data_IF_925877179857
#
_entry.id   IF_925877179857
#
_cell.length_a   1.000
_cell.length_b   1.000
_cell.length_c   1.000
_cell.angle_alpha   90.00
_cell.angle_beta   90.00
_cell.angle_gamma   90.00
#
_symmetry.space_group_name_H-M   'P 1'
#
loop_
_entity.id
_entity.type
_entity.pdbx_description
1 polymer ?
#
# COMPACT_ATOMS: atom_id res chain seq x y z
N UNK A 1 -4.10 -35.35 -51.32
CA UNK A 1 -5.36 -34.62 -50.24
C UNK A 1 -5.25 -33.15 -50.11
N UNK A 2 -6.07 -32.12 -51.31
CA UNK A 2 -5.52 -30.41 -52.23
C UNK A 2 -6.27 -29.91 -51.10
N UNK A 3 -6.43 -28.81 -50.26
CA UNK A 3 -6.90 -27.55 -50.18
C UNK A 3 -7.11 -26.29 -50.59
N UNK A 4 -7.94 -25.89 -51.64
CA UNK A 4 -7.97 -24.65 -51.77
C UNK A 4 -7.94 -23.80 -50.53
N UNK A 5 -7.34 -22.53 -50.69
CA UNK A 5 -7.24 -21.09 -50.29
C UNK A 5 -8.58 -20.39 -50.76
N UNK A 6 -9.85 -19.77 -50.66
CA UNK A 6 -10.41 -19.19 -51.27
C UNK A 6 -9.92 -17.16 -50.69
N UNK A 7 -9.56 -16.39 -51.31
CA UNK A 7 -8.82 -15.07 -51.83
C UNK A 7 -10.39 -14.46 -51.63
N UNK A 8 -10.86 -13.41 -50.50
CA UNK A 8 -12.09 -12.62 -50.71
C UNK A 8 -11.43 -11.46 -50.68
N UNK A 9 -11.54 -10.54 -51.51
CA UNK A 9 -11.52 -9.00 -51.89
C UNK A 9 -12.65 -8.23 -51.00
N UNK A 10 -12.21 -7.31 -50.24
CA UNK A 10 -12.73 -6.45 -50.01
C UNK A 10 -12.64 -5.12 -50.23
N UNK A 11 -13.91 -4.30 -50.65
CA UNK A 11 -14.35 -3.23 -51.50
C UNK A 11 -14.21 -2.41 -50.80
N UNK A 12 -13.53 -1.08 -51.31
CA UNK A 12 -13.35 -0.12 -50.72
C UNK A 12 -14.73 1.02 -51.10
N UNK A 13 -15.78 1.46 -50.29
CA UNK A 13 -16.44 2.18 -50.50
C UNK A 13 -16.48 3.54 -49.70
N UNK A 14 -15.67 4.71 -50.02
CA UNK A 14 -16.24 6.33 -49.92
C UNK A 14 -17.62 6.50 -49.54
N UNK A 15 -17.41 7.22 -48.86
CA UNK A 15 -19.15 8.64 -48.93
C UNK A 15 -19.07 9.66 -47.59
N UNK A 16 -18.92 10.90 -48.36
CA UNK A 16 -18.49 12.26 -47.77
C UNK A 16 -19.92 12.49 -47.63
N UNK A 17 -20.08 13.10 -46.32
CA UNK A 17 -21.51 13.70 -45.88
C UNK A 17 -20.87 14.90 -44.96
N UNK A 18 -19.96 15.86 -44.85
CA UNK A 18 -20.03 17.06 -43.92
C UNK A 18 -20.81 17.91 -44.05
N UNK A 19 -21.84 18.07 -43.20
CA UNK A 19 -22.94 19.13 -43.47
C UNK A 19 -22.51 20.16 -42.87
N UNK A 20 -22.30 21.36 -43.08
CA UNK A 20 -21.93 22.62 -42.79
C UNK A 20 -22.68 23.67 -42.36
N UNK A 21 -22.78 23.23 -40.22
CA UNK A 21 -23.83 24.34 -39.66
C UNK A 21 -22.95 25.49 -39.33
N UNK A 22 -24.23 26.38 -39.50
CA UNK A 22 -24.22 28.07 -39.74
C UNK A 22 -23.74 28.16 -37.98
N UNK A 23 -22.03 29.08 -38.87
CA UNK A 23 -22.23 30.10 -37.55
C UNK A 23 -22.63 31.01 -37.25
N UNK A 24 -23.35 30.96 -35.73
CA UNK A 24 -24.05 32.40 -35.57
C UNK A 24 -23.19 33.25 -34.78
N UNK A 25 -22.59 34.37 -35.51
CA UNK A 25 -22.21 35.53 -34.70
C UNK A 25 -22.47 35.81 -33.76
N UNK A 26 -22.54 35.64 -32.56
CA UNK A 26 -22.63 36.81 -31.18
C UNK A 26 -21.60 37.87 -31.15
N UNK A 27 -22.35 39.23 -31.09
CA UNK A 27 -21.60 40.52 -30.80
C UNK A 27 -21.42 40.39 -29.26
N UNK A 28 -20.43 39.89 -28.71
CA UNK A 28 -20.07 40.51 -27.38
C UNK A 28 -19.45 41.99 -26.77
N UNK A 29 -19.90 42.68 -26.59
CA UNK A 29 -19.90 43.81 -25.43
C UNK A 29 -18.98 44.00 -25.21
N UNK A 30 -17.72 44.61 -25.75
CA UNK A 30 -16.68 44.92 -24.67
C UNK A 30 -16.38 45.69 -23.92
N UNK A 31 -17.13 45.19 -22.51
CA UNK A 31 -17.04 46.12 -21.13
C UNK A 31 -15.47 46.32 -20.60
N UNK A 32 -14.64 47.00 -21.04
CA UNK A 32 -13.20 47.44 -20.36
C UNK A 32 -12.90 47.54 -18.85
N UNK A 33 -13.33 46.18 -18.38
CA UNK A 33 -13.05 46.68 -16.88
C UNK A 33 -11.26 46.97 -16.70
N UNK A 34 -11.27 47.86 -15.72
CA UNK A 34 -9.76 47.99 -15.71
C UNK A 34 -9.77 47.12 -14.62
N UNK A 35 -8.52 46.23 -15.06
CA UNK A 35 -7.63 45.44 -14.46
C UNK A 35 -6.75 46.06 -13.82
N UNK A 36 -7.15 45.97 -12.54
CA UNK A 36 -5.82 46.78 -11.59
C UNK A 36 -4.69 45.49 -11.24
N UNK A 37 -3.64 45.33 -11.91
CA UNK A 37 -2.63 44.53 -11.67
C UNK A 37 -2.21 44.65 -10.42
N UNK A 38 -2.65 44.37 -9.03
CA UNK A 38 -1.96 44.39 -7.76
C UNK A 38 -0.91 43.18 -8.25
N UNK A 39 0.43 43.15 -8.55
CA UNK A 39 1.40 42.27 -8.77
C UNK A 39 1.99 41.86 -7.22
N UNK A 40 0.98 41.08 -6.79
CA UNK A 40 1.25 40.40 -5.40
C UNK A 40 2.60 39.67 -5.56
N UNK A 41 3.73 39.72 -5.83
CA UNK A 41 4.94 38.95 -6.26
C UNK A 41 5.25 38.21 -4.55
N UNK A 42 4.36 37.22 -4.45
CA UNK A 42 4.29 35.96 -3.47
C UNK A 42 6.01 35.62 -3.73
N UNK A 43 6.71 36.17 -2.88
CA UNK A 43 8.37 35.61 -2.59
C UNK A 43 7.74 34.15 -2.26
N UNK A 44 7.36 33.38 -2.41
CA UNK A 44 7.90 32.07 -1.84
C UNK A 44 8.47 31.29 -1.94
N UNK A 45 9.64 31.80 -0.61
CA UNK A 45 10.89 31.10 -0.12
C UNK A 45 10.34 29.66 0.23
N UNK A 46 10.04 29.02 -1.18
CA UNK A 46 10.10 27.38 -0.83
C UNK A 46 11.79 27.06 -0.56
N UNK A 47 11.78 27.16 0.88
CA UNK A 47 12.57 26.42 2.32
C UNK A 47 12.74 25.28 1.99
N UNK A 48 12.55 24.64 0.59
CA UNK A 48 12.79 23.19 0.76
C UNK A 48 14.31 22.65 1.76
N UNK A 49 14.17 22.43 3.22
CA UNK A 49 14.92 21.36 3.61
C UNK A 49 14.70 19.76 2.97
N UNK A 50 15.67 19.60 2.67
CA UNK A 50 15.71 18.51 1.95
C UNK A 50 15.77 17.74 3.40
N UNK A 51 14.25 17.19 3.45
CA UNK A 51 14.14 15.87 4.50
C UNK A 51 15.32 14.96 3.88
N UNK A 52 16.13 14.67 4.70
CA UNK A 52 17.13 13.30 4.66
C UNK A 52 16.23 12.72 4.69
N UNK A 53 16.36 11.78 3.84
CA UNK A 53 15.69 10.57 3.51
C UNK A 53 16.59 9.74 4.29
N UNK A 54 16.14 8.91 5.05
CA UNK A 54 17.54 7.82 5.37
C UNK A 54 17.97 6.46 4.50
N UNK A 55 18.72 5.24 5.28
CA UNK A 55 19.14 4.19 4.50
C UNK A 55 17.40 3.80 3.96
N UNK A 56 17.58 3.18 2.32
CA UNK A 56 16.53 2.65 1.76
C UNK A 56 17.00 1.37 1.89
N UNK A 57 16.61 0.36 2.82
CA UNK A 57 16.14 -1.30 2.62
C UNK A 57 15.44 -1.88 1.64
N UNK A 58 15.92 -2.76 0.81
CA UNK A 58 15.23 -3.41 -0.06
C UNK A 58 15.69 -5.03 0.85
N UNK A 59 13.84 -5.80 0.84
CA UNK A 59 14.12 -7.32 1.97
C UNK A 59 14.12 -7.54 0.66
N UNK A 60 14.82 -8.80 0.28
CA UNK A 60 14.53 -9.69 -1.07
C UNK A 60 14.00 -11.19 -0.27
N UNK A 61 13.23 -12.00 -0.99
CA UNK A 61 13.12 -13.60 -0.22
C UNK A 61 13.26 -14.36 -1.65
N UNK A 62 14.08 -15.71 -1.36
CA UNK A 62 13.90 -16.77 -2.14
C UNK A 62 12.53 -17.14 -2.84
N UNK A 63 11.90 -17.31 -4.43
CA UNK A 63 10.55 -17.65 -4.63
C UNK A 63 10.66 -19.27 -4.49
N UNK A 64 11.67 -19.90 -4.47
CA UNK A 64 11.61 -21.34 -4.33
C UNK A 64 13.09 -21.52 -2.91
N UNK A 65 12.30 -22.10 -1.57
CA UNK A 65 12.36 -22.66 -0.39
C UNK A 65 13.62 -23.43 -0.75
N UNK A 66 14.72 -23.41 -0.01
CA UNK A 66 16.21 -24.26 -0.28
C UNK A 66 16.37 -25.05 1.08
N UNK A 67 16.38 -26.22 1.30
CA UNK A 67 17.04 -26.57 2.82
C UNK A 67 18.45 -26.13 2.79
N UNK A 68 18.23 -25.37 4.41
CA UNK A 68 19.21 -24.73 4.73
C UNK A 68 19.29 -23.70 4.00
N UNK A 69 19.07 -23.06 3.13
CA UNK A 69 19.47 -22.04 2.56
C UNK A 69 18.69 -20.21 3.37
N UNK A 70 19.83 -19.25 3.11
CA UNK A 70 19.26 -18.10 3.40
C UNK A 70 18.37 -17.39 2.46
N UNK A 71 17.39 -17.52 2.91
CA UNK A 71 15.93 -16.90 2.46
C UNK A 71 15.73 -15.64 2.02
N UNK A 72 15.82 -15.05 3.28
CA UNK A 72 16.06 -13.67 3.18
C UNK A 72 17.33 -12.58 3.47
N UNK A 73 17.65 -11.47 2.16
CA UNK A 73 18.67 -11.14 2.33
C UNK A 73 18.31 -9.27 2.31
N UNK A 74 18.58 -8.61 3.15
CA UNK A 74 18.46 -7.30 2.85
C UNK A 74 19.28 -6.46 1.88
N UNK A 75 18.94 -5.78 1.03
CA UNK A 75 19.92 -4.63 0.33
C UNK A 75 19.82 -3.32 1.33
N UNK A 76 20.68 -2.54 1.25
CA UNK A 76 20.87 -1.41 2.25
C UNK A 76 21.37 -0.51 0.94
N UNK A 77 20.97 1.29 0.62
CA UNK A 77 21.19 2.02 -0.21
C UNK A 77 21.50 2.54 0.42
N UNK A 78 22.57 4.15 0.32
CA UNK A 78 22.76 5.28 1.66
C UNK A 78 21.43 5.93 0.96
N UNK A 79 21.02 6.01 -0.36
CA UNK A 79 20.22 6.72 -0.94
C UNK A 79 18.94 6.49 -1.74
N UNK A 80 18.02 7.23 -2.38
CA UNK A 80 17.56 7.04 -3.37
C UNK A 80 18.08 6.92 -4.32
N UNK A 81 19.02 7.92 -4.76
CA UNK A 81 19.71 8.33 -5.69
C UNK A 81 20.63 7.14 -5.86
N UNK A 82 21.15 6.05 -5.10
CA UNK A 82 21.92 4.75 -5.13
C UNK A 82 21.15 3.72 -5.45
N UNK A 83 20.23 3.66 -4.58
CA UNK A 83 18.96 2.67 -4.85
C UNK A 83 18.37 2.80 -6.51
N UNK A 84 18.14 3.97 -7.47
CA UNK A 84 17.83 4.07 -8.67
C UNK A 84 18.59 4.10 -9.67
N UNK A 85 20.04 4.47 -9.34
CA UNK A 85 21.54 3.89 -9.62
C UNK A 85 21.93 2.38 -9.72
N UNK A 86 20.98 1.76 -8.62
CA UNK A 86 21.69 0.84 -8.17
C UNK A 86 23.69 0.28 -7.83
N UNK A 87 23.69 0.78 -7.29
CA UNK A 87 25.35 1.75 -6.53
C UNK A 87 25.19 1.88 -5.28
N UNK A 88 26.62 1.73 -4.37
CA UNK A 88 26.69 1.82 -3.35
C UNK A 88 25.87 1.18 -2.26
N UNK A 89 25.43 -0.17 -2.38
CA UNK A 89 24.71 -0.56 -1.88
C UNK A 89 25.55 -2.00 -1.01
N UNK A 90 25.14 -2.03 0.78
CA UNK A 90 25.31 -3.47 1.09
C UNK A 90 24.48 -4.12 1.53
N UNK A 91 24.93 -5.44 0.92
CA UNK A 91 23.84 -6.97 1.20
C UNK A 91 24.09 -7.72 2.54
N UNK A 92 23.53 -8.22 2.88
CA UNK A 92 23.22 -9.19 4.15
C UNK A 92 22.07 -9.91 4.01
N UNK A 93 22.33 -11.52 4.24
CA UNK A 93 21.31 -12.69 4.11
C UNK A 93 21.63 -12.56 5.67
N UNK A 94 20.06 -12.83 6.12
CA UNK A 94 19.20 -13.59 7.39
C UNK A 94 19.52 -14.54 7.49
N UNK A 95 19.72 -15.49 8.36
CA UNK A 95 20.00 -16.69 9.13
C UNK A 95 17.86 -17.58 8.83
N UNK A 96 17.21 -16.52 8.72
CA UNK A 96 15.66 -16.81 9.01
C UNK A 96 15.50 -17.65 7.42
N UNK A 97 14.73 -18.78 7.85
CA UNK A 97 14.21 -19.48 6.66
C UNK A 97 12.66 -19.65 6.85
N UNK A 98 12.18 -19.28 5.77
CA UNK A 98 10.56 -18.76 5.69
C UNK A 98 10.43 -20.35 5.01
N UNK A 99 9.04 -20.57 5.95
CA UNK A 99 8.73 -22.12 5.45
C UNK A 99 7.62 -21.86 4.53
N UNK A 100 7.85 -23.13 3.55
CA UNK A 100 6.62 -23.62 2.66
C UNK A 100 5.68 -22.50 2.03
N UNK A 101 4.65 -22.51 3.35
CA UNK A 101 3.32 -21.79 2.90
C UNK A 101 3.59 -20.62 3.38
N UNK A 102 4.32 -19.65 3.01
CA UNK A 102 4.87 -18.33 3.17
C UNK A 102 5.51 -17.90 2.60
N UNK A 103 4.71 -16.12 2.21
CA UNK A 103 5.92 -15.37 1.75
C UNK A 103 6.02 -14.14 2.64
N UNK A 104 6.92 -13.29 2.20
CA UNK A 104 7.21 -12.25 3.29
C UNK A 104 6.29 -11.02 2.34
N UNK A 105 5.26 -10.56 2.90
CA UNK A 105 4.20 -9.44 2.61
C UNK A 105 4.85 -8.14 3.36
N UNK A 106 6.21 -7.93 3.62
CA UNK A 106 6.92 -6.76 3.75
C UNK A 106 7.62 -6.50 5.08
N UNK A 107 8.37 -5.32 5.24
CA UNK A 107 9.00 -4.93 6.64
C UNK A 107 8.71 -3.29 6.72
N UNK A 108 9.24 -3.11 8.13
CA UNK A 108 8.82 -1.70 8.64
C UNK A 108 9.63 -1.29 9.79
N UNK A 109 10.20 -0.51 10.53
CA UNK A 109 10.33 0.05 11.49
C UNK A 109 9.00 1.11 12.50
N UNK A 110 8.75 0.67 13.88
CA UNK A 110 7.34 1.33 14.18
C UNK A 110 8.15 2.31 15.28
N UNK A 111 9.85 2.45 15.26
CA UNK A 111 10.34 3.45 16.21
C UNK A 111 10.83 2.51 17.49
N UNK A 112 10.15 1.19 18.01
CA UNK A 112 10.77 0.42 18.61
C UNK A 112 11.45 -0.94 18.24
N UNK A 113 10.83 -1.63 17.14
CA UNK A 113 11.58 -2.93 16.42
C UNK A 113 10.90 -2.77 15.42
N UNK A 114 11.82 -3.62 14.43
CA UNK A 114 11.87 -4.15 13.00
C UNK A 114 10.62 -5.02 13.21
N UNK A 115 9.48 -4.98 12.19
CA UNK A 115 8.02 -6.07 11.95
C UNK A 115 8.20 -6.46 10.63
N UNK A 116 8.34 -7.70 10.80
CA UNK A 116 8.09 -8.36 9.45
C UNK A 116 7.10 -9.08 8.82
N UNK A 117 6.37 -8.55 8.30
CA UNK A 117 5.32 -9.61 7.74
C UNK A 117 5.06 -10.70 6.82
N UNK A 118 4.59 -11.53 7.15
CA UNK A 118 4.71 -12.62 6.56
C UNK A 118 2.98 -12.78 5.81
N UNK A 119 2.96 -13.47 4.99
CA UNK A 119 1.31 -13.73 4.58
C UNK A 119 1.13 -15.17 4.00
N UNK A 120 0.10 -15.62 4.50
CA UNK A 120 0.14 -17.34 3.96
C UNK A 120 0.21 -17.31 2.15
N UNK A 121 0.96 -18.31 1.47
CA UNK A 121 0.56 -18.14 -0.12
C UNK A 121 -0.34 -18.83 -0.71
N UNK A 122 -1.30 -19.59 0.39
CA UNK A 122 -2.85 -20.46 0.08
C UNK A 122 -3.53 -20.39 1.24
N UNK A 123 -4.32 -19.44 0.66
CA UNK A 123 -5.26 -19.05 1.40
C UNK A 123 -5.70 -20.18 2.50
N UNK A 124 -6.42 -19.76 3.67
CA UNK A 124 -6.91 -21.06 4.51
C UNK A 124 -7.67 -21.03 5.43
N UNK A 125 -9.00 -22.13 5.58
CA UNK A 125 -9.78 -21.61 6.57
C UNK A 125 -9.21 -21.24 8.04
N UNK A 126 -9.46 -20.29 8.52
CA UNK A 126 -9.57 -19.66 10.18
C UNK A 126 -8.76 -18.82 10.50
N UNK A 127 -8.25 -17.87 9.56
CA UNK A 127 -7.87 -16.77 10.51
C UNK A 127 -6.12 -17.00 10.60
N UNK A 128 -5.49 -17.03 9.91
CA UNK A 128 -3.78 -17.49 10.00
C UNK A 128 -2.89 -17.42 8.89
N UNK A 129 -3.88 -16.28 8.12
CA UNK A 129 -2.63 -15.94 7.02
C UNK A 129 -2.03 -14.80 7.07
N UNK A 130 -1.96 -14.22 7.81
CA UNK A 130 -1.15 -12.83 8.14
C UNK A 130 -0.15 -12.94 9.40
N UNK A 131 1.56 -13.03 9.84
CA UNK A 131 1.74 -12.79 10.85
C UNK A 131 2.76 -11.99 10.88
N UNK A 132 3.33 -11.44 12.12
CA UNK A 132 4.25 -10.70 12.25
C UNK A 132 4.98 -11.21 13.12
N UNK A 133 6.53 -11.34 12.80
CA UNK A 133 7.93 -11.46 13.78
C UNK A 133 7.90 -9.73 13.85
N UNK A 134 8.64 -9.93 15.34
CA UNK A 134 8.70 -8.83 15.46
C UNK A 134 10.28 -8.52 16.23
N UNK A 135 11.78 -8.02 15.73
CA UNK A 135 12.83 -8.39 16.10
C UNK A 135 13.24 -6.38 16.56
N UNK A 136 13.66 -6.62 17.24
CA UNK A 136 14.22 -5.60 18.63
C UNK A 136 14.99 -4.57 17.79
N UNK A 137 15.89 -5.37 17.37
CA UNK A 137 17.23 -4.70 16.16
C UNK A 137 17.34 -5.11 14.79
N UNK A 138 17.89 -4.57 13.84
CA UNK A 138 18.32 -5.22 12.64
C UNK A 138 19.24 -6.54 13.00
N UNK A 139 20.08 -6.45 13.79
CA UNK A 139 21.15 -7.36 14.08
C UNK A 139 20.56 -8.69 14.52
N UNK A 140 19.40 -8.91 15.52
CA UNK A 140 18.14 -9.76 15.69
C UNK A 140 17.54 -10.20 14.94
N UNK A 141 17.17 -9.29 13.66
CA UNK A 141 16.66 -9.83 12.42
C UNK A 141 17.31 -10.63 11.82
N UNK A 142 19.11 -10.19 10.78
CA UNK A 142 19.80 -10.96 10.72
C UNK A 142 20.33 -12.27 11.38
N UNK A 143 20.62 -12.26 12.48
CA UNK A 143 20.48 -13.34 12.95
C UNK A 143 19.50 -14.52 13.46
N UNK A 144 18.35 -14.21 13.37
CA UNK A 144 16.55 -15.09 13.52
C UNK A 144 16.55 -14.92 14.81
N UNK A 145 17.00 -14.29 15.59
CA UNK A 145 16.99 -14.08 16.97
C UNK A 145 16.75 -13.55 18.16
N UNK A 146 15.71 -13.30 18.98
CA UNK A 146 14.77 -12.60 19.94
C UNK A 146 13.82 -11.79 19.33
N UNK A 147 13.06 -12.86 18.83
CA UNK A 147 11.50 -12.27 17.96
C UNK A 147 10.23 -12.80 18.91
N UNK A 148 9.39 -12.14 18.57
CA UNK A 148 8.01 -12.97 18.70
C UNK A 148 7.47 -12.95 17.50
N UNK A 149 6.59 -14.05 18.10
CA UNK A 149 5.77 -14.29 16.38
C UNK A 149 3.97 -14.18 16.85
N UNK A 150 3.87 -13.33 16.30
CA UNK A 150 1.96 -13.77 16.31
C UNK A 150 1.40 -13.88 15.28
N UNK A 151 0.29 -14.59 15.29
CA UNK A 151 -0.45 -14.75 14.29
C UNK A 151 -1.78 -13.42 14.59
N UNK A 152 -2.17 -12.58 13.00
CA UNK A 152 -3.54 -11.70 13.16
C UNK A 152 -4.48 -12.30 13.04
N UNK A 153 -6.07 -12.26 13.26
CA UNK A 153 -7.08 -12.35 13.16
C UNK A 153 -7.77 -12.11 11.52
N UNK A 154 -7.00 -11.38 10.99
CA UNK A 154 -7.43 -11.08 9.93
C UNK A 154 -7.82 -12.31 8.56
N UNK A 155 -8.37 -12.31 7.76
CA UNK A 155 -8.42 -13.18 6.66
C UNK A 155 -7.86 -12.20 5.44
N UNK A 156 -6.87 -12.53 4.62
CA UNK A 156 -7.03 -12.33 3.46
C UNK A 156 -7.86 -13.00 2.68
N UNK A 157 -8.53 -12.30 2.03
CA UNK A 157 -9.96 -12.94 0.68
C UNK A 157 -9.08 -13.03 0.02
N UNK A 158 -9.07 -13.97 -1.14
CA UNK A 158 -8.99 -14.00 -2.30
C UNK A 158 -9.58 -13.06 -3.16
N UNK A 159 -8.86 -12.31 -4.13
CA UNK A 159 -8.45 -12.45 -4.75
C UNK A 159 -7.21 -11.62 -4.53
N UNK A 160 -6.85 -11.41 -3.06
CA UNK A 160 -5.85 -10.28 -2.72
C UNK A 160 -4.47 -10.76 -2.24
N UNK A 161 -3.50 -10.76 -2.78
CA UNK A 161 -2.34 -10.49 -1.52
C UNK A 161 -1.82 -9.42 -0.57
N UNK A 162 -0.82 -9.12 0.00
CA UNK A 162 -0.25 -7.80 0.75
C UNK A 162 1.42 -7.47 0.21
N UNK A 163 0.60 -6.69 -0.27
CA UNK A 163 1.85 -5.68 -1.38
C UNK A 163 2.62 -4.99 0.09
N UNK A 164 2.17 -4.44 1.11
CA UNK A 164 3.60 -4.26 2.05
C UNK A 164 2.70 -4.22 3.56
N UNK A 165 4.10 -3.57 4.50
CA UNK A 165 3.44 -3.02 5.91
C UNK A 165 4.35 -1.95 6.33
N UNK A 166 3.81 -0.30 6.36
CA UNK A 166 4.32 0.70 6.76
C UNK A 166 3.98 1.20 8.20
N UNK A 167 5.15 2.02 9.22
CA UNK A 167 3.95 2.43 10.22
C UNK A 167 4.91 3.83 9.97
N UNK A 168 3.70 4.72 10.09
CA UNK A 168 3.45 6.23 9.72
C UNK A 168 3.45 7.27 10.52
N UNK A 169 3.81 6.09 12.37
CA UNK A 169 4.15 7.24 13.28
C UNK A 169 2.94 7.55 13.66
N UNK A 170 1.86 7.31 13.02
CA UNK A 170 0.02 7.26 13.70
C UNK A 170 -0.80 5.66 13.86
N UNK A 171 -0.29 5.31 12.58
CA UNK A 171 -0.67 4.11 12.74
C UNK A 171 0.31 2.65 11.73
N UNK A 172 -0.22 1.74 11.74
CA UNK A 172 0.40 0.70 10.71
C UNK A 172 -0.57 0.70 9.87
N UNK A 173 -0.16 0.61 8.39
CA UNK A 173 -0.86 0.49 7.11
C UNK A 173 -0.26 -0.81 6.49
N UNK A 174 -1.61 -1.41 5.59
CA UNK A 174 -1.26 -2.56 5.31
C UNK A 174 -1.48 -2.26 3.81
N UNK A 175 -0.88 -2.48 3.15
CA UNK A 175 -0.82 -2.33 1.42
C UNK A 175 -1.31 -3.52 0.68
N UNK A 176 -2.81 -3.84 0.23
CA UNK A 176 -3.44 -5.44 0.12
C UNK A 176 -3.38 -4.65 -1.94
N UNK A 177 -2.22 -5.72 -2.62
CA UNK A 177 -3.20 -5.69 -4.04
C UNK A 177 -3.55 -7.39 -4.33
N UNK A 178 -4.64 -6.76 -5.48
CA UNK A 178 -5.43 -7.37 -6.04
C UNK A 178 -4.18 -8.48 -6.94
N UNK A 179 -4.14 -10.08 -7.11
CA UNK A 179 -3.52 -10.83 -7.78
C UNK A 179 -3.97 -10.53 -8.81
N UNK A 180 -5.13 -10.48 -9.12
CA UNK A 180 -5.27 -10.63 -10.87
C UNK A 180 -5.69 -9.21 -11.01
N UNK A 181 -5.06 -8.94 -11.89
CA UNK A 181 -5.86 -7.45 -12.97
C UNK A 181 -7.13 -7.66 -13.37
N UNK A 182 -7.91 -6.48 -13.21
CA UNK A 182 -9.26 -6.23 -13.41
C UNK A 182 -9.74 -4.97 -14.35
N UNK A 183 -9.70 -4.97 -15.20
CA UNK A 183 -9.74 -3.82 -15.96
C UNK A 183 -10.93 -2.76 -15.42
N UNK A 184 -10.55 -1.40 -14.93
CA UNK A 184 -10.87 -0.81 -14.32
C UNK A 184 -11.48 -0.63 -12.99
N UNK A 185 -10.81 -1.57 -12.57
CA UNK A 185 -10.74 -2.23 -10.80
C UNK A 185 -9.96 -1.57 -9.83
N UNK A 186 -10.50 -1.05 -8.55
CA UNK A 186 -9.27 -0.86 -8.03
C UNK A 186 -8.70 -1.76 -7.27
N UNK A 187 -7.29 -2.09 -7.64
CA UNK A 187 -6.24 -3.01 -7.58
C UNK A 187 -5.61 -2.49 -6.08
N UNK A 188 -5.29 -1.64 -5.76
CA UNK A 188 -4.95 -1.06 -4.33
C UNK A 188 -5.78 -0.77 -3.45
N UNK A 189 -5.60 -1.37 -2.10
CA UNK A 189 -6.01 -1.00 -0.99
C UNK A 189 -5.18 -0.90 0.25
N UNK A 190 -5.44 -0.01 1.38
CA UNK A 190 -4.84 -0.05 2.49
C UNK A 190 -5.40 -0.06 3.50
N UNK A 191 -5.85 -1.16 4.44
CA UNK A 191 -6.17 -1.11 5.73
C UNK A 191 -5.24 -0.22 7.35
N UNK A 192 -5.63 0.35 7.90
CA UNK A 192 -5.32 1.04 8.55
C UNK A 192 -5.61 0.57 10.35
N UNK A 193 -4.53 0.50 10.98
CA UNK A 193 -4.40 -0.12 12.35
C UNK A 193 -3.91 1.25 13.40
N UNK A 194 -4.48 1.55 14.36
CA UNK A 194 -4.03 2.19 15.44
C UNK A 194 -2.82 1.94 16.22
N UNK A 195 -2.67 0.77 15.77
CA UNK A 195 -1.74 -0.05 17.02
C UNK A 195 -1.70 -1.58 16.33
N UNK A 196 -0.34 -2.44 16.59
CA UNK A 196 0.03 -3.35 16.45
C UNK A 196 -1.05 -4.33 17.17
N UNK A 197 -1.69 -4.63 18.31
CA UNK A 197 -2.65 -5.12 19.24
C UNK A 197 -4.23 -5.02 18.27
N UNK A 198 -4.30 -3.78 17.54
CA UNK A 198 -5.29 -3.57 16.76
C UNK A 198 -5.04 -4.38 15.55
N UNK A 199 -4.09 -4.43 14.62
CA UNK A 199 -4.09 -5.66 13.47
C UNK A 199 -3.93 -7.14 13.91
N UNK A 200 -3.05 -7.30 15.10
CA UNK A 200 -3.74 -8.93 15.34
C UNK A 200 -5.26 -9.29 15.69
N UNK A 201 -5.91 -8.28 16.68
CA UNK A 201 -7.41 -8.45 17.19
C UNK A 201 -8.02 -8.15 15.61
N UNK A 202 -7.39 -7.85 14.38
CA UNK A 202 -8.55 -7.42 13.11
C UNK A 202 -9.46 -6.33 13.07
N UNK A 203 -9.18 -5.44 14.26
CA UNK A 203 -9.83 -3.79 14.92
C UNK A 203 -9.25 -3.49 13.91
N UNK A 204 -9.44 -2.96 12.39
CA UNK A 204 -9.51 -2.07 11.30
C UNK A 204 -10.12 -0.08 11.84
N UNK A 205 -8.90 0.71 11.64
CA UNK A 205 -9.53 1.68 12.01
C UNK A 205 -9.92 2.46 10.60
N UNK A 206 -9.84 2.15 9.59
CA UNK A 206 -10.13 2.11 8.19
C UNK A 206 -9.40 1.50 7.33
N UNK A 207 -10.50 1.33 5.98
CA UNK A 207 -9.94 0.73 4.77
C UNK A 207 -10.61 1.49 3.55
N UNK A 208 -9.92 1.54 2.76
CA UNK A 208 -9.89 2.46 1.67
C UNK A 208 -9.46 1.82 0.30
N UNK A 209 -9.86 1.65 -0.59
CA UNK A 209 -9.60 1.26 -1.97
C UNK A 209 -8.62 2.62 -2.89
N UNK A 210 -7.48 2.69 -3.31
CA UNK A 210 -7.18 3.37 -4.08
C UNK A 210 -7.37 3.57 -5.73
N UNK A 211 -7.50 4.45 -6.43
CA UNK A 211 -7.61 4.78 -8.07
C UNK A 211 -6.52 4.09 -8.72
N UNK A 212 -5.37 3.36 -7.97
CA UNK A 212 -4.09 3.54 -8.97
C UNK A 212 -4.39 1.96 -9.19
N UNK A 213 -4.23 1.84 -10.50
CA UNK A 213 -4.48 0.53 -11.28
C UNK A 213 -2.61 0.04 -11.52
N UNK A 214 -2.13 -1.14 -11.37
CA UNK A 214 -1.25 -1.85 -11.40
C UNK A 214 -1.00 -2.33 -12.90
N UNK A 215 -0.42 -1.96 -13.40
CA UNK A 215 -0.40 -2.48 -14.47
C UNK A 215 0.41 -3.86 -15.10
N UNK A 216 -0.11 -5.03 -15.38
CA UNK A 216 0.95 -5.98 -15.95
C UNK A 216 2.06 -5.21 -16.73
N UNK A 217 3.31 -5.71 -16.73
CA UNK A 217 3.50 -7.20 -15.67
C UNK A 217 4.35 -7.00 -14.92
N UNK A 218 3.11 -5.96 -13.77
CA UNK A 218 3.78 -5.66 -12.36
C UNK A 218 3.24 -5.94 -11.42
N UNK A 219 3.18 -6.20 -10.26
CA UNK A 219 2.92 -6.31 -8.65
C UNK A 219 3.79 -5.70 -7.67
N UNK A 220 2.89 -5.15 -6.05
CA UNK A 220 3.76 -4.17 -5.50
C UNK A 220 4.97 -5.36 -4.60
N UNK A 221 6.08 -5.28 -4.69
CA UNK A 221 6.76 -5.20 -3.99
C UNK A 221 7.43 -4.71 -2.55
N UNK A 222 6.63 -3.38 -2.39
CA UNK A 222 6.01 -3.43 -0.93
C UNK A 222 5.81 -1.66 -0.84
N UNK A 223 5.77 -1.34 0.30
CA UNK A 223 4.91 -0.10 0.78
C UNK A 223 5.80 0.31 2.50
N UNK A 224 6.33 1.84 2.14
CA UNK A 224 6.78 2.55 2.94
C UNK A 224 6.47 3.79 3.34
N UNK A 225 6.56 4.18 4.67
CA UNK A 225 6.66 5.77 4.96
C UNK A 225 7.72 6.35 4.88
N UNK A 226 8.27 7.84 4.91
CA UNK A 226 8.98 8.48 5.41
C UNK A 226 8.64 9.89 5.94
N UNK A 227 9.41 11.11 6.40
CA UNK A 227 8.85 12.38 6.05
C UNK A 227 8.59 13.26 5.20
N UNK A 228 8.79 12.33 4.01
CA UNK A 228 8.17 12.89 2.50
C UNK A 228 6.86 12.40 2.00
N UNK A 229 6.41 11.18 2.78
CA UNK A 229 5.04 10.40 2.59
C UNK A 229 5.64 8.92 2.23
N UNK A 230 4.71 8.71 1.20
CA UNK A 230 4.39 7.17 1.18
C UNK A 230 4.87 6.70 -0.16
N UNK A 231 5.77 5.56 -0.16
CA UNK A 231 6.25 5.18 -1.21
C UNK A 231 5.64 3.87 -1.63
N UNK A 232 5.55 3.42 -2.96
CA UNK A 232 5.23 2.08 -3.07
C UNK A 232 6.21 1.62 -4.28
N UNK A 233 6.85 0.28 -3.78
CA UNK A 233 7.93 -0.04 -4.98
C UNK A 233 7.06 -1.28 -5.45
N UNK A 234 7.25 -1.21 -6.77
CA UNK A 234 6.63 -2.10 -7.92
C UNK A 234 7.80 -2.91 -8.16
N UNK A 235 7.43 -4.37 -8.23
CA UNK A 235 8.61 -5.23 -8.88
C UNK A 235 7.91 -5.96 -10.25
N UNK A 236 8.73 -5.78 -11.41
CA UNK A 236 8.36 -6.83 -12.38
C UNK A 236 7.60 -8.39 -12.16
N UNK A 237 6.85 -8.96 -12.81
CA UNK A 237 6.18 -10.04 -12.00
C UNK A 237 7.40 -11.14 -13.09
N UNK A 238 7.75 -11.14 -14.20
CA UNK A 238 8.95 -11.72 -15.12
C UNK A 238 10.26 -11.11 -15.28
N UNK A 239 11.15 -11.83 -14.78
CA UNK A 239 12.53 -10.92 -15.31
C UNK A 239 12.72 -10.86 -16.56
N UNK A 240 13.18 -9.93 -16.91
CA UNK A 240 13.32 -9.52 -18.43
C UNK A 240 15.23 -8.87 -18.18
N UNK A 241 15.23 -10.26 -19.61
CA UNK A 241 17.05 -9.61 -19.77
C UNK A 241 17.33 -8.62 -20.38
N UNK A 242 17.78 -7.58 -18.98
CA UNK A 242 18.55 -6.24 -19.31
C UNK A 242 16.97 -5.22 -19.31
N UNK A 243 16.26 -5.57 -18.77
CA UNK A 243 15.50 -4.56 -18.52
C UNK A 243 15.04 -4.09 -16.71
N UNK A 244 14.55 -3.04 -16.69
CA UNK A 244 13.81 -2.34 -15.72
C UNK A 244 12.91 -3.10 -15.11
N UNK A 245 13.32 -3.63 -13.68
CA UNK A 245 12.24 -4.37 -12.56
C UNK A 245 11.37 -4.09 -11.39
N UNK A 246 12.05 -3.11 -11.18
CA UNK A 246 12.17 -1.95 -10.19
C UNK A 246 11.51 -0.65 -9.99
N UNK A 247 10.75 0.07 -9.73
CA UNK A 247 10.02 1.31 -9.98
C UNK A 247 9.53 1.47 -8.48
N UNK A 248 9.53 2.88 -7.85
CA UNK A 248 9.06 3.60 -6.85
C UNK A 248 8.35 4.73 -7.47
N UNK A 249 7.20 4.14 -6.91
CA UNK A 249 6.38 5.96 -6.69
C UNK A 249 6.08 6.35 -5.26
N UNK A 250 5.92 7.75 -5.68
CA UNK A 250 6.52 8.49 -4.29
C UNK A 250 4.89 9.27 -4.41
N UNK A 251 4.50 9.53 -2.95
CA UNK A 251 2.93 10.28 -3.10
C UNK A 251 2.92 11.04 -1.32
N UNK A 252 3.41 12.17 -1.37
CA UNK A 252 3.31 13.23 -0.58
C UNK A 252 2.34 13.05 0.63
N UNK A 253 1.02 12.30 0.42
CA UNK A 253 0.35 12.20 1.31
C UNK A 253 -0.76 10.52 0.76
N UNK A 254 -1.38 10.70 2.13
CA UNK A 254 -2.11 9.15 1.66
C UNK A 254 -3.70 9.44 0.97
N UNK A 255 -3.80 10.39 0.69
CA UNK A 255 -4.96 11.32 0.24
C UNK A 255 -4.47 10.95 -1.30
N UNK A 256 -3.08 11.57 -1.60
CA UNK A 256 -2.71 11.66 -2.68
C UNK A 256 -2.53 10.11 -3.33
N UNK A 257 -2.11 9.25 -2.56
CA UNK A 257 -1.85 8.07 -2.98
C UNK A 257 -3.23 7.27 -3.13
N UNK A 258 -4.53 7.48 -2.16
CA UNK A 258 -5.57 6.91 -2.67
C UNK A 258 -6.58 7.82 -3.95
N UNK A 259 -5.90 8.84 -4.82
CA UNK A 259 -6.72 9.55 -5.63
C UNK A 259 -5.45 8.99 -6.72
N UNK A 260 -4.46 8.67 -6.60
CA UNK A 260 -3.30 8.15 -7.46
C UNK A 260 -3.10 9.45 -8.24
N UNK A 261 -2.62 10.54 -7.75
CA UNK A 261 -2.34 11.86 -8.14
C UNK A 261 -1.03 12.03 -7.42
N UNK A 262 -0.48 13.24 -8.02
CA UNK A 262 0.08 13.85 -7.74
C UNK A 262 1.59 13.07 -7.16
N UNK A 263 2.01 12.00 -7.62
CA UNK A 263 3.35 10.90 -7.32
C UNK A 263 4.69 11.55 -8.03
N UNK A 264 5.38 11.24 -7.69
CA UNK A 264 6.63 11.15 -8.59
C UNK A 264 7.08 9.65 -8.93
N UNK A 265 7.24 9.16 -10.43
CA UNK A 265 7.58 7.75 -10.29
C UNK A 265 8.88 7.52 -11.03
N UNK A 266 10.06 6.64 -10.43
CA UNK A 266 11.17 6.68 -11.09
C UNK A 266 11.52 5.26 -10.85
N UNK A 267 12.54 4.56 -11.88
CA UNK A 267 12.79 3.28 -12.39
C UNK A 267 14.05 3.02 -11.74
N UNK A 268 14.38 2.18 -11.43
CA UNK A 268 15.71 1.32 -10.70
C UNK A 268 16.04 0.67 -12.11
N UNK A 269 17.83 0.78 -12.16
CA UNK A 269 18.15 0.12 -12.79
C UNK A 269 19.15 -1.14 -12.24
N UNK A 270 18.55 -1.66 -10.81
CA UNK A 270 18.82 -2.60 -10.58
C UNK A 270 17.86 -4.00 -11.15
N UNK A 271 18.88 -5.08 -11.57
CA UNK A 271 18.11 -6.54 -12.06
C UNK A 271 17.89 -7.13 -10.67
N UNK A 272 16.67 -7.42 -10.47
CA UNK A 272 16.63 -8.60 -9.52
C UNK A 272 16.62 -10.19 -10.05
N UNK A 273 17.48 -10.80 -9.62
CA UNK A 273 18.12 -12.50 -10.04
C UNK A 273 16.39 -13.29 -10.06
N UNK A 274 16.53 -13.51 -10.63
CA UNK A 274 15.54 -14.92 -10.74
C UNK A 274 14.92 -15.97 -10.38
N UNK A 275 15.67 -16.37 -9.02
CA UNK A 275 15.43 -16.94 -7.98
C UNK A 275 14.66 -16.09 -6.86
N UNK A 276 15.17 -15.09 -6.79
CA UNK A 276 14.00 -13.67 -6.04
C UNK A 276 13.26 -12.86 -6.08
N UNK A 277 12.79 -12.43 -5.51
CA UNK A 277 11.27 -10.99 -5.57
C UNK A 277 11.80 -10.80 -4.40
N UNK A 278 11.06 -9.16 -4.30
CA UNK A 278 10.77 -7.83 -2.89
C UNK A 278 10.23 -8.87 -2.28
N UNK A 279 10.14 -9.19 -1.02
CA UNK A 279 9.43 -9.08 0.16
C UNK A 279 9.39 -7.88 0.76
N UNK A 280 9.76 -6.44 0.57
CA UNK A 280 9.34 -5.18 0.86
C UNK A 280 10.27 -4.56 1.20
N UNK A 281 9.46 -3.20 1.32
CA UNK A 281 11.28 -2.06 1.76
C UNK A 281 10.69 -1.11 2.75
N UNK A 282 11.70 -0.23 3.67
CA UNK A 282 11.81 0.72 4.22
C UNK A 282 13.11 1.29 4.25
N UNK A 283 12.38 2.82 4.53
CA UNK A 283 13.17 3.71 4.87
C UNK A 283 13.31 4.03 6.05
N UNK A 284 14.46 4.41 6.23
CA UNK A 284 14.94 4.64 7.82
C UNK A 284 15.04 6.18 7.93
N UNK A 285 14.27 6.66 9.15
CA UNK A 285 14.47 8.26 9.58
C UNK A 285 16.32 7.87 10.08
N UNK A 286 16.67 8.97 9.12
CA UNK A 286 17.83 9.72 9.03
C UNK A 286 18.60 9.96 10.65
N UNK A 287 19.20 9.00 11.21
CA UNK A 287 19.87 9.16 12.63
C UNK A 287 19.16 9.30 14.37
N UNK A 288 17.89 8.60 14.43
CA UNK A 288 16.95 8.01 15.02
C UNK A 288 17.60 7.31 15.90
N UNK A 289 18.38 5.99 15.37
CA UNK A 289 19.62 5.10 16.55
C UNK A 289 18.97 4.09 16.47
N UNK A 290 18.64 3.11 15.22
CA UNK A 290 18.75 1.88 15.60
C UNK A 290 20.24 1.62 16.54
N UNK A 291 20.11 1.11 17.70
CA UNK A 291 21.33 0.94 18.70
C UNK A 291 22.37 -0.74 17.09
N UNK A 292 22.87 0.55 16.27
CA UNK A 292 23.35 -0.50 15.61
C UNK A 292 24.28 -1.71 15.96
N UNK A 293 24.44 -2.54 15.79
CA UNK A 293 25.55 -3.74 16.58
C UNK A 293 26.41 -3.12 17.62
N UNK A 294 26.27 -3.16 18.26
CA UNK A 294 27.42 -3.27 19.23
C UNK A 294 28.67 -3.31 19.10
N UNK A 295 29.50 -2.61 18.24
CA UNK A 295 30.85 -2.66 18.33
C UNK A 295 32.13 -1.70 18.84
N UNK A 296 31.03 -1.00 20.29
CA UNK A 296 32.10 -0.22 20.89
C UNK A 296 32.42 -0.50 22.43
N UNK A 297 33.02 -1.26 22.53
CA UNK A 297 33.52 -1.70 23.96
C UNK A 297 34.29 -0.67 24.45
N UNK A 298 33.77 0.62 24.49
CA UNK A 298 34.59 1.44 25.12
C UNK A 298 34.46 3.26 24.83
N UNK A 299 33.23 3.71 25.46
CA UNK A 299 33.17 5.29 25.21
C UNK A 299 31.83 5.44 25.91
N UNK A 300 31.77 5.97 27.01
CA UNK A 300 31.22 6.87 28.04
C UNK A 300 29.75 6.93 28.05
N UNK A 301 29.59 7.14 30.03
CA UNK A 301 28.30 7.15 29.80
C UNK A 301 27.44 8.78 29.96
N UNK A 302 26.78 9.05 28.98
CA UNK A 302 25.74 10.08 28.54
C UNK A 302 24.55 9.37 28.92
N UNK A 303 24.12 10.10 30.20
CA UNK A 303 22.58 9.55 30.39
C UNK A 303 21.51 10.07 29.91
N UNK A 304 20.82 9.93 29.22
CA UNK A 304 19.33 10.91 28.85
C UNK A 304 19.58 12.22 28.17
N UNK A 305 19.11 12.44 26.91
CA UNK A 305 19.11 13.25 26.42
C UNK A 305 17.68 12.73 25.09
N UNK A 306 16.63 11.93 25.63
CA UNK A 306 15.15 11.92 25.07
C UNK A 306 15.37 13.50 24.05
N UNK A 307 15.24 13.43 22.43
CA UNK A 307 15.63 14.79 21.98
C UNK A 307 13.81 15.28 22.36
N UNK A 308 13.78 16.40 22.56
CA UNK A 308 12.54 17.26 23.12
C UNK A 308 12.65 17.60 21.48
N UNK A 309 11.00 17.49 21.47
CA UNK A 309 10.17 17.48 20.33
C UNK A 309 10.80 18.77 19.79
N UNK A 310 10.96 19.02 18.17
CA UNK A 310 11.53 20.38 17.47
C UNK A 310 10.62 21.35 17.56
N UNK A 311 11.12 22.85 17.97
CA UNK A 311 9.71 23.75 17.99
C UNK A 311 8.98 23.75 16.88
N UNK A 312 9.32 23.19 16.22
CA UNK A 312 8.71 23.79 14.47
C UNK A 312 7.28 22.83 14.83
N UNK A 313 7.65 21.17 15.53
CA UNK A 313 7.00 20.55 15.79
C UNK A 313 5.48 20.88 16.56
N UNK A 314 5.99 21.34 17.56
CA UNK A 314 4.39 22.17 18.43
C UNK A 314 4.53 23.26 17.56
N UNK A 315 4.86 24.47 16.91
CA UNK A 315 4.50 25.04 16.37
C UNK A 315 3.28 24.87 14.92
N UNK A 316 3.89 24.15 14.57
CA UNK A 316 2.67 23.30 13.53
C UNK A 316 1.74 23.20 13.82
N UNK A 317 1.51 22.24 15.04
CA UNK A 317 0.14 21.68 15.74
C UNK A 317 -0.80 22.76 16.33
N UNK A 318 0.14 23.87 16.82
CA UNK A 318 -0.69 25.06 17.49
C UNK A 318 -1.13 26.05 16.35
N UNK A 319 -0.72 26.00 15.04
CA UNK A 319 -1.37 26.87 14.19
C UNK A 319 -2.67 26.37 13.44
N UNK A 320 -2.66 24.69 13.14
CA UNK A 320 -3.86 24.12 13.18
C UNK A 320 -4.97 24.16 13.98
N UNK A 321 -4.83 24.35 15.10
CA UNK A 321 -5.78 24.64 15.65
C UNK A 321 -6.54 26.38 15.81
N UNK A 322 -5.80 26.79 14.97
CA UNK A 322 -6.51 28.65 14.81
C UNK A 322 -7.38 28.89 13.80
N UNK A 323 -7.35 27.97 12.64
CA UNK A 323 -8.11 27.92 11.21
C UNK A 323 -8.93 26.81 11.56
N UNK A 324 -10.18 26.27 12.57
CA UNK A 324 -11.08 25.73 12.27
C UNK A 324 -12.11 27.11 11.72
N UNK A 325 -12.38 27.15 10.46
CA UNK A 325 -13.46 27.71 10.80
C UNK A 325 -15.37 27.14 11.26
N UNK A 326 -15.40 28.47 11.86
CA UNK A 326 -16.27 28.37 12.55
C UNK A 326 -17.67 27.97 11.34
N UNK A 327 -17.96 26.79 11.34
CA UNK A 327 -19.30 26.72 9.83
C UNK A 327 -20.62 27.74 10.76
N UNK A 328 -21.03 28.76 10.51
CA UNK A 328 -22.43 29.55 10.25
C UNK A 328 -23.50 28.49 9.47
N UNK A 329 -24.62 28.04 10.11
CA UNK A 329 -25.42 27.19 10.20
C UNK A 329 -26.00 28.05 9.63
N UNK A 330 -26.44 28.07 8.45
CA UNK A 330 -27.63 28.12 7.59
C UNK A 330 -28.62 27.56 8.02
N UNK A 331 -29.88 28.15 8.21
CA UNK A 331 -30.91 27.46 8.32
C UNK A 331 -31.87 27.65 6.66
N UNK A 332 -32.07 26.13 6.13
CA UNK A 332 -33.38 26.56 5.47
C UNK A 332 -34.57 26.74 5.40
N UNK A 333 -35.07 27.88 4.24
CA UNK A 333 -36.05 27.68 4.13
C UNK A 333 -37.46 26.69 4.14
N UNK A 334 -38.31 26.81 4.54
CA UNK A 334 -39.72 25.69 4.20
C UNK A 334 -40.20 25.54 3.09
N UNK A 335 -40.46 24.36 2.66
CA UNK A 335 -41.16 24.31 1.28
C UNK A 335 -42.15 23.51 1.19
N UNK A 336 -43.20 23.98 1.43
CA UNK A 336 -44.90 23.75 1.31
C UNK A 336 -45.42 22.03 0.81
N UNK A 337 -46.42 21.27 1.63
CA UNK A 337 -47.20 20.27 1.60
C UNK A 337 -48.05 20.14 -0.01
N UNK A 338 -47.68 18.73 -0.19
CA UNK A 338 -48.75 18.03 -1.33
C UNK A 338 -48.69 16.73 -0.68
N UNK A 339 -49.92 16.51 -0.25
CA UNK A 339 -50.57 14.84 -0.51
C UNK A 339 -50.62 14.67 -1.77
N UNK A 340 -50.87 13.01 -1.93
CA UNK A 340 -51.88 12.50 -2.35
C UNK A 340 -52.06 11.28 -1.16
N UNK A 341 -53.51 11.25 -1.28
CA UNK A 341 -54.73 10.02 -0.80
C UNK A 341 -53.85 8.39 -1.32
N UNK A 342 -54.05 7.36 -1.00
CA UNK A 342 -53.94 6.19 -1.93
C UNK A 342 -54.23 5.01 -0.64
N UNK A 343 -54.99 4.40 0.18
CA UNK A 343 -55.22 3.61 0.23
C UNK A 343 -55.54 2.45 -0.22
N UNK A 344 -54.24 1.13 0.80
CA UNK A 344 -54.70 -0.12 0.49
C UNK A 344 -54.34 -1.32 1.77
N UNK A 345 -54.86 -2.19 1.58
CA UNK A 345 -55.24 -3.24 3.32
C UNK A 345 -53.81 -3.97 3.19
N UNK A 346 -53.04 -3.92 4.62
CA UNK A 346 -52.63 -5.14 4.81
C UNK A 346 -53.04 -6.98 4.72
N UNK A 347 -52.13 -7.52 3.70
CA UNK A 347 -52.68 -8.53 3.51
C UNK A 347 -51.78 -10.00 4.37
N UNK A 348 -52.51 -9.80 5.77
CA UNK A 348 -51.98 -11.16 7.06
C UNK A 348 -51.78 -12.52 6.38
N UNK A 349 -50.58 -12.83 5.85
CA UNK A 349 -50.18 -14.52 5.58
C UNK A 349 -49.54 -15.32 6.77
N UNK A 350 -50.53 -15.52 7.42
CA UNK A 350 -50.05 -16.82 8.28
C UNK A 350 -49.72 -18.26 7.13
N UNK A 351 -48.60 -18.54 7.80
CA UNK A 351 -47.73 -19.95 7.50
C UNK A 351 -47.44 -20.73 8.87
N UNK A 352 -48.14 -21.90 8.59
CA UNK A 352 -48.20 -23.03 9.95
C UNK A 352 -47.19 -24.12 9.49
N UNK A 353 -46.68 -24.95 10.66
CA UNK A 353 -46.11 -25.42 11.21
C UNK A 353 -45.63 -26.97 10.19
N UNK A 354 -44.96 -27.93 10.04
CA UNK A 354 -44.61 -29.21 10.31
C UNK A 354 -43.64 -29.19 10.31
N UNK A 355 -42.46 -29.93 11.33
CA UNK A 355 -42.96 -31.39 11.87
C UNK A 355 -41.91 -32.43 10.81
N UNK A 356 -41.37 -33.04 11.55
CA UNK A 356 -40.28 -34.44 10.95
C UNK A 356 -39.03 -33.78 11.59
N UNK A 357 -38.23 -34.44 12.06
CA UNK A 357 -38.67 -36.35 12.55
C UNK A 357 -37.32 -36.77 11.81
N UNK A 358 -36.06 -37.20 12.51
CA UNK A 358 -35.30 -38.07 12.01
C UNK A 358 -34.00 -38.23 12.82
N UNK A 359 -33.88 -38.82 14.36
CA UNK A 359 -32.79 -38.73 14.65
C UNK A 359 -32.25 -40.28 13.89
N UNK A 360 -30.88 -40.61 13.62
CA UNK A 360 -29.97 -42.30 14.02
C UNK A 360 -28.54 -41.62 13.79
N UNK A 361 -28.31 -42.37 15.14
CA UNK A 361 -26.59 -42.59 15.58
C UNK A 361 -26.40 -43.92 15.11
N UNK A 362 -24.97 -44.27 15.39
CA UNK A 362 -24.09 -45.09 14.83
C UNK A 362 -23.10 -45.04 13.23
N UNK A 363 -21.98 -45.12 13.40
CA UNK A 363 -21.19 -46.57 13.62
C UNK A 363 -19.83 -46.44 14.60
N UNK A 364 -19.37 -46.36 15.51
CA UNK A 364 -17.90 -46.63 15.35
C UNK A 364 -17.60 -48.56 15.04
N UNK A 365 -16.50 -48.15 13.88
CA UNK A 365 -15.89 -49.86 13.94
C UNK A 365 -14.31 -49.54 13.69
N UNK A 366 -13.06 -49.81 14.01
CA UNK A 366 -12.81 -50.97 14.42
C UNK A 366 -11.46 -51.20 13.97
N UNK A 367 -10.30 -50.76 14.57
CA UNK A 367 -8.98 -52.21 14.29
C UNK A 367 -8.69 -52.73 13.62
N UNK A 368 -7.28 -52.44 12.55
CA UNK A 368 -6.26 -53.30 12.78
C UNK A 368 -4.87 -52.93 12.18
N UNK A 369 -3.66 -52.95 12.73
CA UNK A 369 -2.20 -53.39 11.94
C UNK A 369 -1.68 -51.89 11.99
#
# INVERSE_FOLDING_TARGET
MSVRIGSTRFQSRSSTHMREMPVRRFAVGVRARRVTRVVMTTLTLSLSVPAMAGPLRVLFERDVDSPGGTELAINTYPSFADFFAGTNFTSQFSTINVNAPYSVGGITWDGTAYQVLFERDIDGPGGTELAINTYPTLADFFAGTNFTSQFSAINVNSPYSVGGITWDGIAYRVLFERDVDTAGGTELAINSYATLADFFAGNSLSSQFSSINVNAPYSVGGFAYDANGYHVLFERDEDSAGGIELAINSYATLTDFFAGTNFTSQFSSINVNAPYSVGGFLIEPDGDGDPGPGNDPGGGNDPDTVPEPSPLALLATAMAALFVPRRTYRQCPCRPEERPSGRSKPSVRKLSAASGGGSCPMATSGSRR
#
